data_IF_993315730211
#
_entry.id   IF_993315730211
#
_cell.length_a   1.000
_cell.length_b   1.000
_cell.length_c   1.000
_cell.angle_alpha   90.00
_cell.angle_beta   90.00
_cell.angle_gamma   90.00
#
_symmetry.space_group_name_H-M   'P 1'
#
loop_
_entity.id
_entity.type
_entity.pdbx_description
1 polymer ?
#
# COMPACT_ATOMS: atom_id res chain seq x y z
N UNK A 1 -12.04 -6.98 23.91
CA UNK A 1 -12.62 -7.63 22.66
C UNK A 1 -11.15 -7.51 22.06
N UNK A 2 -11.03 -8.91 21.82
CA UNK A 2 -9.25 -9.32 21.19
C UNK A 2 -9.76 -9.75 19.38
N UNK A 3 -9.72 -9.42 18.33
CA UNK A 3 -9.74 -9.45 17.18
C UNK A 3 -9.27 -9.11 16.09
N UNK A 4 -8.98 -9.45 14.81
CA UNK A 4 -8.50 -9.03 13.64
C UNK A 4 -9.77 -8.27 13.27
N UNK A 5 -9.87 -7.56 12.34
CA UNK A 5 -10.15 -7.06 11.37
C UNK A 5 -9.49 -6.62 9.90
N UNK A 6 -10.44 -6.75 8.92
CA UNK A 6 -10.28 -6.52 7.71
C UNK A 6 -10.55 -5.22 6.93
N UNK A 7 -10.42 -4.23 7.37
CA UNK A 7 -10.78 -2.94 6.24
C UNK A 7 -10.44 -2.55 4.98
N UNK A 8 -11.42 -2.42 4.58
CA UNK A 8 -10.96 -1.94 3.03
C UNK A 8 -11.05 -0.47 3.31
N UNK A 9 -10.00 -0.07 3.24
CA UNK A 9 -9.07 1.17 3.46
C UNK A 9 -10.14 2.50 2.46
N UNK A 10 -10.30 3.71 2.36
CA UNK A 10 -10.82 4.13 1.39
C UNK A 10 -9.64 5.10 1.04
N UNK A 11 -9.62 5.68 -0.60
CA UNK A 11 -8.63 6.77 -0.79
C UNK A 11 -8.85 8.37 0.17
N UNK A 12 -7.20 8.78 0.49
CA UNK A 12 -7.65 9.44 1.14
C UNK A 12 -7.60 9.64 2.51
N UNK A 13 -7.46 8.89 2.98
CA UNK A 13 -7.39 8.16 4.87
C UNK A 13 -5.90 7.43 4.75
N UNK A 14 -4.88 8.29 5.74
CA UNK A 14 -4.17 7.53 6.15
C UNK A 14 -4.64 5.66 6.68
N UNK A 15 -3.58 5.30 7.21
CA UNK A 15 -3.81 3.99 7.79
C UNK A 15 -3.67 4.01 8.90
N UNK A 16 -3.60 5.52 9.36
CA UNK A 16 -3.26 5.47 11.10
C UNK A 16 -4.62 6.34 11.62
N UNK A 17 -5.21 7.39 10.64
CA UNK A 17 -6.71 7.67 10.46
C UNK A 17 -7.71 6.53 10.84
N UNK A 18 -7.46 5.20 10.11
CA UNK A 18 -8.75 4.00 10.47
C UNK A 18 -8.19 3.28 11.75
N UNK A 19 -6.74 3.50 12.46
CA UNK A 19 -6.41 2.89 13.68
C UNK A 19 -6.95 3.80 14.58
N UNK A 20 -7.12 5.29 14.32
CA UNK A 20 -7.69 6.17 15.43
C UNK A 20 -9.57 5.92 15.56
N UNK A 21 -9.82 5.70 14.36
CA UNK A 21 -11.50 6.04 14.50
C UNK A 21 -11.54 3.91 15.24
N UNK A 22 -11.17 2.90 14.40
CA UNK A 22 -11.10 2.10 15.34
C UNK A 22 -10.76 1.74 17.27
N UNK A 23 -9.81 2.52 17.65
CA UNK A 23 -9.65 2.70 19.03
C UNK A 23 -10.90 3.83 19.74
N UNK A 24 -11.52 4.53 19.21
CA UNK A 24 -13.09 5.08 19.39
C UNK A 24 -13.50 4.42 19.21
N UNK A 25 -14.18 3.48 18.33
CA UNK A 25 -15.58 2.61 17.88
C UNK A 25 -15.29 1.77 18.98
N UNK A 26 -13.86 0.94 19.10
CA UNK A 26 -14.06 -0.35 20.30
C UNK A 26 -13.67 -0.01 21.61
N UNK A 27 -13.42 1.59 22.41
CA UNK A 27 -13.10 1.99 23.54
C UNK A 27 -11.88 1.60 23.99
N UNK A 28 -10.58 1.11 23.30
CA UNK A 28 -9.36 0.61 23.77
C UNK A 28 -8.28 1.50 23.00
N UNK A 29 -7.21 1.51 23.56
CA UNK A 29 -6.11 2.21 23.17
C UNK A 29 -5.34 1.19 22.21
N UNK A 30 -5.06 -0.08 22.57
CA UNK A 30 -4.48 -1.04 22.49
C UNK A 30 -4.97 -2.01 20.38
N UNK A 31 -5.05 -1.12 19.34
CA UNK A 31 -4.93 -1.30 18.55
C UNK A 31 -4.30 -0.68 17.45
N UNK A 32 -3.65 -1.70 16.36
CA UNK A 32 -2.54 -1.60 15.43
C UNK A 32 -2.94 -2.01 14.41
N UNK A 33 -1.94 -1.52 13.09
CA UNK A 33 -2.55 -2.53 11.67
C UNK A 33 -0.88 -3.05 11.37
N UNK A 34 -1.05 -4.51 10.18
CA UNK A 34 -0.16 -5.15 9.80
C UNK A 34 -0.19 -4.26 8.28
N UNK A 35 0.63 -3.40 7.82
CA UNK A 35 1.43 -2.82 6.93
C UNK A 35 0.14 -1.60 6.50
N UNK A 36 1.31 -0.86 6.04
CA UNK A 36 1.14 0.88 5.71
C UNK A 36 0.50 0.33 4.13
N UNK A 37 -0.74 1.48 4.20
CA UNK A 37 -1.37 1.69 2.92
C UNK A 37 -0.89 3.21 2.54
N UNK A 38 -0.66 3.66 1.49
CA UNK A 38 -0.31 4.97 1.33
C UNK A 38 -1.91 5.73 1.43
N UNK A 39 -1.94 7.07 1.80
CA UNK A 39 -3.33 7.50 1.30
C UNK A 39 -4.06 7.55 0.28
N UNK A 40 -3.49 7.49 -0.79
CA UNK A 40 -4.02 7.84 -2.24
C UNK A 40 -4.56 6.27 -2.60
N UNK A 41 -3.95 5.06 -2.03
CA UNK A 41 -4.01 3.55 -2.14
C UNK A 41 -5.40 3.08 -1.53
N UNK A 42 -5.93 2.24 -2.14
CA UNK A 42 -7.21 1.46 -1.00
C UNK A 42 -6.77 0.01 -1.07
N UNK A 43 -8.00 -0.41 -0.31
CA UNK A 43 -8.10 -1.84 -0.03
C UNK A 43 -7.64 -2.32 1.08
N UNK A 44 -7.43 -3.36 1.30
CA UNK A 44 -7.16 -4.56 2.56
C UNK A 44 -6.18 -3.59 3.93
N UNK A 45 -6.56 -3.44 4.41
CA UNK A 45 -5.56 -3.33 6.02
C UNK A 45 -5.83 -4.08 6.69
N UNK A 46 -4.83 -4.52 7.23
CA UNK A 46 -5.74 -5.71 8.40
C UNK A 46 -5.67 -4.66 10.29
N UNK A 47 -6.40 -4.93 10.67
CA UNK A 47 -6.32 -4.31 12.06
C UNK A 47 -6.11 -5.34 13.23
N UNK A 48 -5.38 -5.10 14.17
CA UNK A 48 -5.61 -6.05 15.32
C UNK A 48 -5.89 -5.26 16.69
N UNK A 49 -6.84 -6.07 17.28
CA UNK A 49 -7.50 -5.50 18.60
C UNK A 49 -6.65 -6.12 19.79
N UNK A 50 -6.72 -5.24 20.65
CA UNK A 50 -6.12 -6.44 21.76
C UNK A 50 -4.81 -7.02 22.31
N UNK A 51 -5.16 -8.07 22.44
CA UNK A 51 -4.11 -9.37 22.51
C UNK A 51 -3.42 -9.46 21.18
N UNK A 52 -4.73 -9.61 19.98
CA UNK A 52 -4.08 -9.74 18.61
C UNK A 52 -3.28 -8.65 18.12
N UNK A 53 -3.15 -8.02 18.76
CA UNK A 53 -2.08 -6.94 18.14
C UNK A 53 -0.27 -7.70 18.05
N UNK A 54 -0.60 -8.46 19.05
CA UNK A 54 0.93 -9.15 19.29
C UNK A 54 1.08 -10.17 18.04
N UNK A 55 0.28 -10.24 17.22
CA UNK A 55 0.09 -11.57 16.28
C UNK A 55 0.42 -10.52 14.65
N UNK A 56 0.16 -9.32 14.60
CA UNK A 56 0.58 -8.50 13.11
C UNK A 56 1.39 -8.74 13.02
N UNK A 57 2.45 -9.44 13.60
CA UNK A 57 3.84 -9.45 12.43
C UNK A 57 3.87 -10.32 11.45
N UNK A 58 2.81 -11.51 11.84
CA UNK A 58 3.00 -13.08 11.15
C UNK A 58 2.62 -12.48 9.87
N UNK A 59 1.03 -11.16 9.92
CA UNK A 59 0.55 -10.59 8.53
C UNK A 59 1.18 -9.56 8.38
N UNK A 60 2.26 -8.99 8.64
CA UNK A 60 3.19 -7.78 8.24
C UNK A 60 4.57 -8.88 7.26
N UNK A 61 4.72 -9.99 7.53
CA UNK A 61 5.64 -10.88 6.59
C UNK A 61 4.38 -12.03 5.77
N UNK A 62 3.65 -11.56 5.75
CA UNK A 62 2.67 -12.44 4.91
C UNK A 62 3.10 -11.84 3.35
N UNK A 63 2.67 -12.82 2.20
CA UNK A 63 2.84 -12.25 0.78
C UNK A 63 1.35 -11.09 0.35
N UNK A 64 1.78 -10.14 -0.29
CA UNK A 64 0.75 -9.05 -0.23
C UNK A 64 0.46 -9.01 -2.07
N UNK A 65 -0.53 -8.89 -2.52
CA UNK A 65 -1.06 -8.25 -4.06
C UNK A 65 -1.69 -7.33 -4.01
N UNK A 66 -0.94 -6.22 -4.85
CA UNK A 66 -0.93 -5.18 -5.22
C UNK A 66 -2.09 -5.62 -7.21
N UNK A 67 -2.86 -4.32 -7.59
CA UNK A 67 -3.62 -3.96 -8.63
C UNK A 67 -3.27 -2.41 -8.25
N UNK A 68 -2.53 -2.01 -9.58
CA UNK A 68 -1.71 -0.61 -9.74
C UNK A 68 -1.96 -0.09 -11.13
N UNK A 69 -2.23 1.31 -11.65
CA UNK A 69 -1.95 1.65 -12.89
C UNK A 69 -0.95 2.60 -12.75
N UNK A 70 0.30 2.43 -13.83
CA UNK A 70 1.45 3.13 -14.07
C UNK A 70 1.23 4.13 -15.02
N UNK A 71 1.45 5.63 -14.90
CA UNK A 71 1.68 6.11 -16.08
C UNK A 71 3.01 6.33 -16.69
N UNK A 72 3.41 6.06 -17.94
CA UNK A 72 4.53 5.67 -18.49
C UNK A 72 4.96 7.96 -18.76
N UNK A 73 6.33 8.01 -18.57
CA UNK A 73 6.25 8.83 -19.13
C UNK A 73 6.66 10.32 -18.73
N UNK A 74 6.17 10.20 -17.06
CA UNK A 74 6.38 11.11 -15.56
C UNK A 74 6.75 10.40 -14.73
N UNK A 75 7.70 11.58 -14.32
CA UNK A 75 8.21 11.09 -13.10
C UNK A 75 7.51 12.26 -11.65
N UNK A 76 7.64 11.38 -10.38
CA UNK A 76 7.04 12.57 -9.29
C UNK A 76 7.87 12.78 -8.51
N UNK A 77 7.98 13.51 -7.24
CA UNK A 77 9.08 13.49 -6.52
C UNK A 77 8.55 12.09 -5.00
N UNK A 78 7.21 11.99 -5.21
CA UNK A 78 6.82 10.64 -4.38
C UNK A 78 6.39 9.61 -5.06
N UNK A 79 6.89 9.33 -6.11
CA UNK A 79 6.81 7.97 -7.34
C UNK A 79 5.82 7.71 -7.75
N UNK A 80 4.69 8.15 -6.53
CA UNK A 80 2.84 8.17 -7.40
C UNK A 80 2.45 9.28 -7.87
N UNK A 81 1.29 9.52 -7.49
CA UNK A 81 0.33 10.27 -8.48
C UNK A 81 -0.17 11.74 -7.76
N UNK A 82 0.24 11.42 -6.36
CA UNK A 82 0.12 12.71 -5.11
C UNK A 82 1.05 13.64 -5.35
N UNK A 83 2.65 13.41 -5.29
CA UNK A 83 3.74 14.16 -5.45
C UNK A 83 3.72 14.83 -7.07
N UNK A 84 4.27 16.46 -6.92
CA UNK A 84 4.77 17.40 -7.62
C UNK A 84 5.50 16.48 -9.09
N UNK A 85 5.26 16.88 -10.38
CA UNK A 85 6.01 16.53 -11.22
C UNK A 85 7.41 16.90 -11.69
N UNK A 86 8.28 16.13 -11.42
CA UNK A 86 9.80 16.20 -11.67
C UNK A 86 10.30 16.55 -13.10
N UNK A 87 9.48 15.44 -14.14
CA UNK A 87 9.76 15.09 -15.48
C UNK A 87 9.03 14.56 -15.97
N UNK A 88 8.75 15.00 -17.49
CA UNK A 88 7.94 14.47 -18.46
C UNK A 88 8.42 14.25 -19.63
N UNK A 89 8.33 13.03 -20.32
CA UNK A 89 8.65 12.89 -21.75
C UNK A 89 8.03 12.14 -22.61
N UNK A 90 7.80 11.64 -24.00
CA UNK A 90 6.93 11.34 -24.75
C UNK A 90 7.15 9.43 -24.79
N UNK A 91 6.04 8.87 -24.13
CA UNK A 91 5.66 7.18 -24.16
C UNK A 91 5.26 7.10 -25.32
N UNK A 92 5.00 8.20 -26.22
CA UNK A 92 4.73 7.39 -27.58
C UNK A 92 5.10 6.18 -27.92
N UNK A 93 6.19 6.01 -28.35
CA UNK A 93 6.93 4.96 -28.97
C UNK A 93 7.36 3.62 -28.03
N UNK A 94 6.22 3.52 -26.72
CA UNK A 94 6.18 2.57 -25.70
C UNK A 94 5.39 1.63 -26.30
N UNK A 95 5.63 0.06 -26.83
CA UNK A 95 4.59 -0.86 -26.85
C UNK A 95 4.56 -1.68 -25.80
N UNK A 96 3.03 -2.33 -25.58
CA UNK A 96 2.67 -3.33 -24.62
C UNK A 96 3.92 -4.39 -24.94
N UNK A 97 4.39 -5.16 -25.41
CA UNK A 97 5.26 -6.06 -26.00
C UNK A 97 6.80 -5.47 -25.23
N UNK A 98 7.08 -4.39 -25.29
CA UNK A 98 7.57 -3.32 -24.85
C UNK A 98 8.03 -3.17 -23.18
N UNK A 99 7.11 -3.34 -22.68
CA UNK A 99 6.33 -3.24 -21.16
C UNK A 99 6.27 -4.39 -20.78
N UNK A 100 5.96 -5.52 -21.18
CA UNK A 100 5.88 -7.05 -20.64
C UNK A 100 7.28 -7.72 -21.03
N UNK A 101 7.92 -7.25 -22.02
CA UNK A 101 9.29 -7.85 -22.29
C UNK A 101 10.60 -7.18 -20.68
N UNK A 102 9.65 -6.08 -20.38
CA UNK A 102 10.90 -5.32 -19.15
C UNK A 102 10.57 -5.84 -17.97
N UNK A 103 9.16 -6.05 -17.96
CA UNK A 103 8.45 -6.26 -16.33
C UNK A 103 9.11 -8.20 -16.02
N UNK A 104 9.36 -8.64 -17.25
CA UNK A 104 9.93 -10.07 -16.61
C UNK A 104 11.31 -9.70 -15.62
N UNK A 105 12.36 -8.87 -15.83
CA UNK A 105 13.05 -8.67 -14.89
C UNK A 105 12.78 -8.10 -13.53
N UNK A 106 11.53 -7.70 -13.23
CA UNK A 106 11.01 -7.43 -11.78
C UNK A 106 10.52 -8.60 -11.40
N UNK A 107 10.18 -10.09 -11.92
CA UNK A 107 9.86 -11.43 -11.22
C UNK A 107 10.69 -12.18 -10.78
N UNK A 108 10.46 -12.26 -9.32
CA UNK A 108 11.35 -13.65 -8.40
C UNK A 108 12.23 -12.45 -7.52
N UNK A 109 13.70 -12.89 -7.23
CA UNK A 109 13.84 -12.33 -6.03
C UNK A 109 15.23 -10.86 -7.07
N UNK A 110 14.62 -9.88 -6.48
CA UNK A 110 15.45 -8.48 -6.45
C UNK A 110 15.91 -7.93 -5.65
N UNK A 111 16.73 -7.02 -5.75
CA UNK A 111 16.91 -5.68 -5.13
C UNK A 111 15.92 -4.49 -5.18
N UNK A 112 15.62 -4.18 -4.13
CA UNK A 112 14.81 -2.59 -4.21
C UNK A 112 15.45 -1.57 -3.72
N UNK A 113 15.54 -0.31 -3.96
CA UNK A 113 15.92 0.65 -3.12
C UNK A 113 14.60 1.19 -2.41
N UNK A 114 14.14 1.44 -1.51
CA UNK A 114 12.84 2.36 -0.98
C UNK A 114 13.25 3.68 -1.13
#
# INVERSE_FOLDING_TARGET
MNAFLLIDKAAGVTSHDVVASARKLFKTKRVGHAGTLDPMATGVLVLGIGSATRLLQYVTDGTKRYEATIRLGQSTHTDDREGEILSTTSAANISEEMVRACLKNFVGNIMQKP
#
